data_IF_181404543249
#
_entry.id   IF_181404543249
#
_cell.length_a   1.000
_cell.length_b   1.000
_cell.length_c   1.000
_cell.angle_alpha   90.00
_cell.angle_beta   90.00
_cell.angle_gamma   90.00
#
_symmetry.space_group_name_H-M   'P 1'
#
loop_
_entity.id
_entity.type
_entity.pdbx_description
1 polymer ?
#
# COMPACT_ATOMS: atom_id res chain seq x y z
N UNK A 1 27.19 -4.09 -4.07
CA UNK A 1 27.06 -3.22 -3.39
C UNK A 1 27.09 -1.87 -3.96
N UNK A 2 27.99 -1.77 -5.17
CA UNK A 2 28.32 -1.09 -6.16
C UNK A 2 26.70 0.61 -6.14
N UNK A 3 26.06 -0.41 -6.82
CA UNK A 3 24.80 0.25 -7.34
C UNK A 3 23.77 0.55 -6.04
N UNK A 4 23.84 -0.30 -4.82
CA UNK A 4 22.78 -0.51 -3.59
C UNK A 4 23.60 1.17 -2.63
N UNK A 5 25.19 1.44 -2.58
CA UNK A 5 25.83 2.44 -2.25
C UNK A 5 25.62 3.67 -2.86
N UNK A 6 25.08 3.58 -4.26
CA UNK A 6 25.04 4.55 -4.76
C UNK A 6 23.50 5.58 -5.08
N UNK A 7 22.42 4.34 -4.94
CA UNK A 7 21.05 4.88 -4.55
C UNK A 7 20.57 5.04 -3.39
N UNK A 8 21.04 4.26 -2.44
CA UNK A 8 20.89 4.36 -0.85
C UNK A 8 21.97 4.61 -0.11
N UNK A 9 22.90 4.77 -0.33
CA UNK A 9 24.12 5.13 0.67
C UNK A 9 24.18 6.76 0.76
N UNK A 10 24.22 6.67 2.26
CA UNK A 10 24.57 7.96 2.91
C UNK A 10 25.91 8.50 2.31
N UNK A 11 25.85 9.80 2.22
CA UNK A 11 26.79 10.83 2.39
C UNK A 11 27.09 11.32 3.65
N UNK A 12 28.48 11.28 3.66
CA UNK A 12 28.67 11.91 5.04
C UNK A 12 28.12 13.33 5.07
N UNK A 13 27.64 13.99 4.07
CA UNK A 13 27.41 15.26 4.00
C UNK A 13 26.16 15.63 4.19
N UNK A 14 25.15 14.46 4.45
CA UNK A 14 23.40 14.16 4.67
C UNK A 14 23.34 13.98 6.11
N UNK A 15 24.24 14.22 6.59
CA UNK A 15 23.00 14.52 8.43
C UNK A 15 22.82 15.31 8.13
N UNK A 16 21.49 15.53 7.84
CA UNK A 16 20.07 16.63 8.01
C UNK A 16 20.01 16.81 9.44
N UNK A 17 20.17 18.32 10.00
CA UNK A 17 19.69 18.28 11.63
C UNK A 17 17.93 17.96 11.32
N UNK A 18 17.53 16.97 12.33
CA UNK A 18 16.04 17.38 12.28
C UNK A 18 15.09 18.39 12.87
N UNK A 19 14.42 18.66 11.93
CA UNK A 19 13.51 20.22 11.94
C UNK A 19 12.88 20.29 13.04
N UNK A 20 13.21 20.96 13.91
CA UNK A 20 13.06 21.19 15.56
C UNK A 20 11.92 21.86 15.49
N UNK A 21 10.84 22.43 14.14
CA UNK A 21 9.69 23.13 14.23
C UNK A 21 8.80 21.79 13.97
N UNK A 22 9.37 20.47 13.58
CA UNK A 22 8.31 19.36 12.69
C UNK A 22 8.53 18.17 13.87
N UNK A 23 7.18 17.71 14.47
CA UNK A 23 7.14 16.35 15.43
C UNK A 23 8.46 15.08 14.70
N UNK A 24 8.50 14.27 15.89
CA UNK A 24 9.60 13.20 15.05
C UNK A 24 9.05 12.32 14.90
N UNK A 25 8.25 11.72 14.13
CA UNK A 25 7.54 10.89 13.61
C UNK A 25 7.70 11.45 11.92
N UNK A 26 7.69 13.47 11.63
CA UNK A 26 7.92 13.58 10.60
C UNK A 26 9.26 13.75 10.03
N UNK A 27 10.13 13.97 11.12
CA UNK A 27 11.77 13.82 10.74
C UNK A 27 12.17 12.42 10.43
N UNK A 28 11.80 11.73 10.95
CA UNK A 28 11.73 10.21 11.23
C UNK A 28 11.40 9.63 9.18
N UNK A 29 10.43 9.97 8.98
CA UNK A 29 9.49 9.84 7.48
C UNK A 29 10.07 10.49 6.60
N UNK A 30 10.63 11.50 6.69
CA UNK A 30 11.28 12.23 5.67
C UNK A 30 12.49 12.66 6.12
N UNK A 31 13.38 11.65 7.08
CA UNK A 31 14.76 11.54 6.72
C UNK A 31 15.39 11.13 5.68
N UNK A 32 16.52 11.60 5.16
CA UNK A 32 17.44 10.86 4.13
C UNK A 32 16.60 10.99 1.96
N UNK A 33 16.66 9.75 2.00
CA UNK A 33 15.69 9.50 0.64
C UNK A 33 14.26 9.96 0.74
N UNK A 34 13.31 10.44 0.15
CA UNK A 34 11.83 10.52 0.21
C UNK A 34 11.33 10.20 -0.95
N UNK A 35 12.09 9.95 -1.75
CA UNK A 35 11.94 8.91 -3.15
C UNK A 35 11.07 7.64 -3.24
N UNK A 36 9.57 8.02 -3.91
CA UNK A 36 8.54 6.76 -3.81
C UNK A 36 8.76 6.05 -5.21
N UNK A 37 10.12 5.88 -5.30
CA UNK A 37 10.52 4.78 -7.03
C UNK A 37 11.90 4.02 -6.21
N UNK A 38 11.40 3.15 -5.37
CA UNK A 38 12.34 1.62 -4.89
C UNK A 38 11.65 0.79 -6.02
N UNK A 39 12.72 -0.81 -6.26
CA UNK A 39 12.58 -1.36 -6.24
C UNK A 39 13.80 -2.37 -6.95
N UNK A 40 13.72 -3.70 -5.86
CA UNK A 40 14.94 -4.25 -6.09
C UNK A 40 14.62 -5.71 -5.46
N UNK A 41 15.36 -6.74 -6.11
CA UNK A 41 15.48 -8.41 -5.18
C UNK A 41 16.84 -8.89 -4.53
N UNK A 42 16.19 -9.30 -3.28
CA UNK A 42 17.12 -9.96 -2.70
C UNK A 42 17.59 -11.07 -2.72
N UNK A 43 18.83 -11.80 -2.61
CA UNK A 43 19.36 -13.08 -2.75
C UNK A 43 20.05 -14.03 -1.61
N UNK A 44 19.60 -14.21 -1.19
CA UNK A 44 20.53 -15.17 -0.19
C UNK A 44 21.34 -16.11 -0.99
N UNK A 45 22.66 -16.09 -0.43
CA UNK A 45 23.91 -17.19 -0.98
C UNK A 45 24.06 -17.82 0.58
N UNK A 46 25.31 -18.93 0.04
CA UNK A 46 25.20 -19.73 1.87
C UNK A 46 26.05 -18.95 2.63
N UNK A 47 26.94 -18.04 1.96
CA UNK A 47 27.88 -16.93 2.39
C UNK A 47 28.31 -15.48 2.10
N UNK A 48 26.46 -15.01 1.49
CA UNK A 48 26.65 -13.54 1.01
C UNK A 48 25.00 -13.09 0.77
N UNK A 49 25.06 -11.89 0.52
CA UNK A 49 23.80 -11.29 0.48
C UNK A 49 24.14 -10.68 -0.94
N UNK A 50 23.24 -11.35 -1.87
CA UNK A 50 23.48 -10.83 -3.12
C UNK A 50 21.86 -9.28 -3.73
N UNK A 51 22.09 -8.01 -3.49
CA UNK A 51 21.23 -6.83 -4.06
C UNK A 51 20.95 -7.04 -5.17
N UNK A 52 20.15 -6.31 -5.73
CA UNK A 52 19.77 -6.13 -6.80
C UNK A 52 19.72 -7.60 -7.97
N UNK A 53 19.23 -8.74 -7.50
CA UNK A 53 19.16 -10.11 -8.10
C UNK A 53 17.95 -9.50 -8.88
N UNK A 54 17.59 -10.78 -9.92
CA UNK A 54 16.41 -10.88 -10.65
C UNK A 54 15.77 -11.50 -10.05
N UNK A 55 14.52 -10.59 -9.97
CA UNK A 55 12.88 -11.20 -9.19
C UNK A 55 12.46 -12.57 -9.23
N UNK A 56 12.42 -13.31 -10.39
CA UNK A 56 12.23 -14.36 -10.60
C UNK A 56 13.39 -15.65 -9.75
N UNK A 57 14.79 -14.92 -9.65
CA UNK A 57 16.31 -15.94 -8.67
C UNK A 57 16.02 -14.66 -7.36
N UNK A 58 14.70 -14.18 -6.96
CA UNK A 58 15.40 -13.28 -5.85
C UNK A 58 14.30 -13.83 -4.48
N UNK A 59 15.12 -13.72 -3.30
CA UNK A 59 14.38 -14.46 -2.16
C UNK A 59 13.36 -13.50 -1.27
N UNK A 60 13.70 -12.02 -1.50
CA UNK A 60 12.91 -10.88 -1.38
C UNK A 60 12.91 -9.89 -2.44
N UNK A 61 11.76 -9.08 -2.38
CA UNK A 61 11.54 -8.14 -3.53
C UNK A 61 11.23 -6.76 -2.45
N UNK A 62 11.65 -6.21 -2.51
CA UNK A 62 12.02 -4.98 -1.80
C UNK A 62 11.33 -3.58 -2.60
N UNK A 63 10.24 -2.96 -2.54
CA UNK A 63 9.57 -2.26 -3.52
C UNK A 63 9.00 -0.92 -3.04
N UNK A 64 8.73 0.30 -3.61
CA UNK A 64 7.32 1.13 -3.49
C UNK A 64 6.20 0.72 -4.45
N UNK A 65 5.14 0.81 -3.82
CA UNK A 65 3.61 0.07 -4.01
C UNK A 65 3.66 0.92 -6.04
N UNK A 66 4.18 2.35 -6.11
CA UNK A 66 4.24 2.75 -7.34
C UNK A 66 5.56 2.11 -8.35
N UNK A 67 6.41 1.75 -7.80
CA UNK A 67 7.71 1.16 -8.67
C UNK A 67 7.22 -0.17 -8.85
N UNK A 68 6.21 -1.67 -8.16
CA UNK A 68 5.39 -2.28 -8.28
C UNK A 68 4.55 -2.08 -9.73
N UNK A 69 3.70 -1.68 -9.32
CA UNK A 69 2.72 -0.84 -10.35
C UNK A 69 2.93 -0.98 -11.61
N UNK A 70 4.28 0.43 -11.48
CA UNK A 70 4.67 0.29 -13.11
C UNK A 70 5.52 -0.74 -13.77
N UNK A 71 6.10 -1.65 -12.85
CA UNK A 71 6.97 -2.45 -13.16
C UNK A 71 5.90 -3.50 -14.35
N UNK A 72 4.96 -4.33 -13.20
CA UNK A 72 3.95 -4.74 -13.54
C UNK A 72 3.20 -4.72 -15.18
N UNK A 73 2.88 -3.20 -14.95
CA UNK A 73 2.27 -2.24 -16.39
C UNK A 73 3.10 -2.36 -17.47
N UNK A 74 4.64 -2.67 -17.56
CA UNK A 74 5.14 -2.80 -18.32
C UNK A 74 6.11 -1.67 -18.30
N UNK A 75 6.36 -0.41 -17.30
CA UNK A 75 6.93 0.59 -17.71
C UNK A 75 6.96 1.83 -18.04
N UNK A 76 7.27 3.09 -17.80
CA UNK A 76 6.91 4.31 -18.30
C UNK A 76 7.80 4.54 -19.53
N UNK A 77 9.02 4.18 -19.79
CA UNK A 77 9.74 4.05 -21.23
C UNK A 77 9.08 3.19 -22.47
N UNK A 78 8.40 2.56 -22.58
CA UNK A 78 7.75 1.33 -23.66
C UNK A 78 6.16 2.16 -24.02
N UNK A 79 5.28 2.50 -23.59
CA UNK A 79 4.50 2.89 -24.38
C UNK A 79 4.30 3.32 -25.48
N UNK A 80 5.65 3.68 -26.00
CA UNK A 80 6.06 4.02 -27.54
C UNK A 80 5.80 2.89 -28.65
N UNK A 81 5.36 1.67 -28.26
CA UNK A 81 5.30 1.12 -29.41
C UNK A 81 3.69 0.07 -29.44
N UNK A 82 2.61 0.47 -29.37
CA UNK A 82 1.25 0.39 -29.72
C UNK A 82 0.72 -1.24 -29.83
N UNK A 83 1.70 -1.57 -28.63
CA UNK A 83 1.25 -3.38 -28.08
C UNK A 83 1.08 -3.32 -26.97
N UNK A 84 -0.54 -4.05 -26.42
CA UNK A 84 -0.28 -3.76 -25.05
C UNK A 84 0.48 -5.14 -24.56
N UNK A 85 1.86 -4.89 -24.51
CA UNK A 85 2.64 -5.84 -23.61
C UNK A 85 1.89 -6.91 -22.81
N UNK A 86 1.48 -7.84 -22.11
CA UNK A 86 1.42 -8.87 -21.44
C UNK A 86 1.77 -8.15 -19.99
N UNK A 87 1.27 -7.75 -18.86
CA UNK A 87 1.94 -7.93 -17.75
C UNK A 87 2.24 -8.86 -16.78
N UNK A 88 3.69 -8.40 -16.97
CA UNK A 88 4.46 -9.08 -16.52
C UNK A 88 4.61 -9.52 -14.59
N UNK A 89 3.81 -10.31 -14.04
CA UNK A 89 3.33 -10.01 -12.87
C UNK A 89 3.43 -11.58 -12.18
N UNK A 90 4.41 -12.64 -13.27
CA UNK A 90 4.91 -13.67 -12.90
C UNK A 90 5.38 -14.08 -11.45
N UNK A 91 6.58 -12.94 -11.72
CA UNK A 91 7.16 -12.84 -10.66
C UNK A 91 6.95 -12.62 -9.00
N UNK A 92 5.37 -12.31 -8.67
CA UNK A 92 4.69 -12.47 -8.13
C UNK A 92 3.61 -13.48 -7.73
N UNK A 93 3.62 -14.78 -8.67
CA UNK A 93 3.10 -16.07 -8.53
C UNK A 93 3.66 -16.63 -7.04
N UNK A 94 4.69 -16.97 -6.74
CA UNK A 94 5.09 -17.69 -5.51
C UNK A 94 5.79 -16.67 -4.25
N UNK A 95 4.37 -15.63 -4.23
CA UNK A 95 4.84 -15.45 -2.56
C UNK A 95 4.21 -15.80 -2.08
N UNK A 96 5.29 -16.24 -0.38
CA UNK A 96 4.33 -16.62 0.71
C UNK A 96 3.99 -15.77 2.02
N UNK A 97 5.02 -14.57 1.73
CA UNK A 97 4.71 -13.03 2.47
C UNK A 97 4.39 -12.11 1.94
N UNK A 98 3.68 -11.37 2.84
CA UNK A 98 3.90 -10.09 1.93
C UNK A 98 4.01 -8.87 3.20
N UNK A 99 4.85 -8.20 3.26
CA UNK A 99 4.65 -6.83 4.75
C UNK A 99 4.26 -5.73 3.68
N UNK A 100 3.39 -4.99 4.06
CA UNK A 100 2.71 -3.43 3.87
C UNK A 100 3.42 -2.82 4.94
N UNK A 101 4.83 -2.44 4.95
CA UNK A 101 5.07 -1.33 6.06
C UNK A 101 4.41 0.27 5.79
N UNK A 102 4.25 1.10 6.85
CA UNK A 102 3.79 2.48 6.51
C UNK A 102 2.44 2.76 6.15
N UNK A 103 1.42 1.79 6.16
CA UNK A 103 0.38 1.55 5.53
C UNK A 103 -0.41 3.15 5.42
N UNK A 104 -0.35 3.53 6.55
CA UNK A 104 -0.95 5.20 6.84
C UNK A 104 -0.17 6.16 5.61
N UNK A 105 1.19 6.43 5.80
CA UNK A 105 2.08 6.88 4.72
C UNK A 105 1.43 6.56 3.52
N UNK A 106 1.25 5.46 3.16
CA UNK A 106 0.91 4.88 1.04
C UNK A 106 -0.37 5.36 1.25
N UNK A 107 -0.99 5.65 2.37
CA UNK A 107 -2.53 5.75 2.15
C UNK A 107 -2.64 7.40 1.93
N UNK A 108 -1.85 8.22 2.33
CA UNK A 108 -2.08 9.33 1.85
C UNK A 108 -1.23 9.85 0.49
N UNK A 109 -0.56 8.94 0.20
CA UNK A 109 0.09 9.10 -1.33
C UNK A 109 -0.95 8.57 -2.37
N UNK A 110 -0.95 7.25 -2.19
CA UNK A 110 -1.99 6.76 -3.60
C UNK A 110 -2.55 5.41 -3.13
N UNK A 111 -3.26 4.64 -2.29
CA UNK A 111 -3.88 3.73 -1.91
C UNK A 111 -3.87 2.65 -3.12
N UNK A 112 -4.39 3.20 -4.29
CA UNK A 112 -5.02 2.02 -5.61
C UNK A 112 -3.82 1.55 -6.45
N UNK A 113 -1.99 2.48 -5.96
CA UNK A 113 -1.13 1.61 -6.20
C UNK A 113 -0.89 0.43 -5.50
N UNK A 114 -0.86 0.06 -4.30
CA UNK A 114 -1.06 -0.84 -3.41
C UNK A 114 -2.57 -1.79 -3.53
N UNK A 115 -3.61 -1.75 -3.82
CA UNK A 115 -4.39 -2.71 -4.11
C UNK A 115 -4.11 -3.27 -5.17
N UNK A 116 -3.48 -2.13 -6.81
CA UNK A 116 -3.17 -2.52 -8.14
C UNK A 116 -2.14 -3.88 -7.80
N UNK A 117 -1.35 -3.69 -7.10
CA UNK A 117 -0.30 -4.76 -7.05
C UNK A 117 -1.21 -5.61 -5.91
N UNK A 118 -1.32 -5.70 -5.42
CA UNK A 118 -1.80 -6.77 -4.84
C UNK A 118 -2.82 -7.60 -4.96
N UNK A 119 -3.65 -7.10 -6.01
CA UNK A 119 -4.23 -7.76 -6.61
C UNK A 119 -4.03 -8.72 -8.20
N UNK A 120 -2.47 -8.41 -7.78
CA UNK A 120 -1.61 -8.92 -8.79
C UNK A 120 -0.56 -9.94 -8.27
N UNK A 121 -1.27 -10.83 -6.76
CA UNK A 121 -0.27 -11.14 -6.52
C UNK A 121 -1.00 -13.01 -7.01
N UNK A 122 0.49 -14.00 -6.47
CA UNK A 122 -0.22 -15.37 -6.54
C UNK A 122 -1.27 -15.69 -7.42
N UNK A 123 -1.25 -15.39 -8.67
CA UNK A 123 -1.95 -15.77 -9.98
C UNK A 123 -0.53 -16.70 -10.69
N UNK A 124 -1.35 -17.20 -11.56
CA UNK A 124 -0.48 -18.31 -12.08
C UNK A 124 -0.04 -17.91 -13.12
N UNK A 125 1.39 -18.61 -13.28
CA UNK A 125 2.52 -17.68 -14.29
C UNK A 125 1.96 -17.92 -15.13
N UNK A 126 1.63 -16.95 -16.45
CA UNK A 126 1.66 -17.02 -17.81
C UNK A 126 2.83 -17.92 -18.80
N UNK A 127 3.73 -17.34 -18.63
CA UNK A 127 5.45 -17.86 -19.45
C UNK A 127 5.87 -19.22 -18.16
N UNK A 128 6.77 -19.56 -19.27
CA UNK A 128 7.16 -20.91 -18.39
C UNK A 128 8.75 -20.32 -18.66
N UNK A 129 8.93 -20.28 -16.79
CA UNK A 129 9.66 -19.54 -16.65
C UNK A 129 10.99 -21.56 -16.10
N UNK A 130 12.03 -21.20 -15.48
CA UNK A 130 13.20 -22.35 -15.54
C UNK A 130 12.45 -23.09 -14.07
N UNK A 131 11.64 -23.52 -14.15
CA UNK A 131 10.92 -23.99 -12.95
C UNK A 131 10.28 -25.33 -13.22
N UNK A 132 10.30 -26.45 -12.31
CA UNK A 132 10.57 -27.84 -12.19
C UNK A 132 8.90 -28.16 -11.95
N UNK A 133 8.17 -28.20 -12.59
CA UNK A 133 6.72 -28.48 -12.10
C UNK A 133 5.98 -29.42 -11.33
N UNK A 134 6.79 -30.13 -11.10
CA UNK A 134 6.82 -31.42 -10.42
C UNK A 134 7.09 -30.80 -9.13
N UNK A 135 8.05 -30.05 -8.32
CA UNK A 135 8.27 -29.28 -7.10
C UNK A 135 7.40 -28.15 -7.30
N UNK A 136 5.82 -27.84 -7.68
CA UNK A 136 5.51 -26.88 -7.89
C UNK A 136 3.80 -27.35 -6.46
N UNK A 137 3.66 -26.97 -5.80
CA UNK A 137 3.23 -27.44 -4.43
C UNK A 137 1.60 -27.35 -5.35
N UNK A 138 0.75 -28.45 -5.17
CA UNK A 138 -1.03 -28.50 -5.75
C UNK A 138 -1.48 -27.41 -5.44
N UNK A 139 -1.28 -26.33 -4.47
CA UNK A 139 -2.36 -25.13 -3.89
C UNK A 139 -1.91 -24.14 -4.75
N UNK A 140 -0.58 -24.12 -5.09
CA UNK A 140 -0.83 -22.86 -6.40
C UNK A 140 -0.28 -23.01 -7.64
N UNK A 141 -1.21 -24.19 -8.07
CA UNK A 141 -1.96 -25.18 -9.48
C UNK A 141 -3.38 -24.83 -9.26
N UNK A 142 -4.09 -24.94 -7.83
CA UNK A 142 -5.69 -24.86 -7.92
C UNK A 142 -5.54 -23.49 -7.52
N UNK A 143 -5.09 -22.60 -7.73
CA UNK A 143 -5.05 -21.14 -7.70
C UNK A 143 -5.39 -20.35 -6.14
N UNK A 144 -5.31 -21.71 -5.50
CA UNK A 144 -4.87 -21.53 -3.12
C UNK A 144 -4.31 -20.54 -2.98
N UNK A 145 -3.03 -20.20 -3.70
CA UNK A 145 -1.75 -19.59 -2.66
C UNK A 145 -2.13 -18.58 -2.10
N UNK A 146 -3.43 -17.68 -2.48
CA UNK A 146 -3.95 -16.58 -2.06
C UNK A 146 -4.57 -16.85 -0.35
N UNK A 147 -4.72 -17.97 -0.10
CA UNK A 147 -5.06 -18.45 1.58
C UNK A 147 -4.31 -18.58 2.18
N UNK A 148 -3.00 -19.59 1.88
CA UNK A 148 -1.70 -19.42 2.30
C UNK A 148 -0.37 -18.28 2.38
N UNK A 149 -0.82 -17.35 1.72
CA UNK A 149 0.20 -15.80 1.91
C UNK A 149 -0.15 -15.83 3.34
N UNK A 150 0.97 -15.75 3.84
CA UNK A 150 0.81 -14.50 5.74
C UNK A 150 0.88 -13.04 4.55
N UNK A 151 -0.23 -11.90 4.91
CA UNK A 151 -0.20 -10.96 4.88
C UNK A 151 -0.36 -9.95 5.97
N UNK A 152 0.55 -9.15 6.22
CA UNK A 152 1.01 -8.36 7.18
C UNK A 152 1.21 -6.51 7.21
N UNK A 153 0.05 -6.48 7.53
CA UNK A 153 -0.14 -4.50 7.47
C UNK A 153 0.28 -3.73 8.77
N UNK A 154 1.01 -2.89 8.48
CA UNK A 154 2.03 -2.00 9.39
C UNK A 154 1.50 -0.61 9.51
N UNK A 155 0.92 -0.04 10.52
CA UNK A 155 0.40 1.45 10.33
C UNK A 155 0.01 2.15 11.74
N UNK A 156 0.29 3.27 11.63
CA UNK A 156 -0.28 3.80 12.94
C UNK A 156 -1.72 4.49 13.31
N UNK A 157 -2.81 4.20 12.22
CA UNK A 157 -3.76 4.35 12.35
C UNK A 157 -5.07 3.47 11.24
N UNK A 158 -5.91 3.21 11.41
CA UNK A 158 -6.87 2.53 10.53
C UNK A 158 -7.38 3.61 9.72
N UNK A 159 -8.10 2.96 8.50
CA UNK A 159 -8.61 3.62 7.50
C UNK A 159 -9.66 2.87 7.10
N UNK A 160 -10.69 3.55 6.53
CA UNK A 160 -11.49 2.36 5.89
C UNK A 160 -11.00 1.65 4.81
N UNK A 161 -10.38 2.06 3.80
CA UNK A 161 -9.55 1.71 3.09
C UNK A 161 -8.67 0.52 3.24
N UNK A 162 -7.86 0.52 4.31
CA UNK A 162 -6.97 -0.15 5.17
C UNK A 162 -7.75 -2.01 5.30
N UNK A 163 -9.38 -1.56 6.33
CA UNK A 163 -10.22 -2.61 6.69
C UNK A 163 -10.89 -3.13 5.23
N UNK A 164 -10.71 -2.56 4.31
CA UNK A 164 -11.40 -3.05 2.91
C UNK A 164 -10.61 -4.32 2.47
N UNK A 165 -9.43 -3.55 2.39
CA UNK A 165 -8.21 -4.05 2.05
C UNK A 165 -7.93 -5.69 2.57
N UNK A 166 -7.76 -5.49 4.08
CA UNK A 166 -7.55 -6.96 5.20
C UNK A 166 -9.13 -7.56 5.01
N UNK A 167 -10.46 -6.96 4.61
CA UNK A 167 -11.22 -7.98 4.90
C UNK A 167 -11.23 -8.31 3.31
N UNK A 168 -11.20 -8.01 2.30
CA UNK A 168 -11.52 -8.42 0.54
C UNK A 168 -10.19 -9.11 0.54
N UNK A 169 -8.88 -9.01 0.64
CA UNK A 169 -7.74 -9.64 0.02
C UNK A 169 -7.02 -10.43 0.61
N UNK A 170 -7.17 -9.99 1.95
CA UNK A 170 -6.01 -11.44 3.05
C UNK A 170 -7.50 -12.37 3.29
N UNK A 171 -7.20 -13.58 2.57
CA UNK A 171 -8.07 -14.45 2.88
C UNK A 171 -7.56 -15.58 3.69
N UNK A 172 -6.61 -15.50 4.49
CA UNK A 172 -6.11 -16.61 5.34
C UNK A 172 -7.18 -17.65 5.39
N UNK A 173 -6.62 -18.93 5.68
CA UNK A 173 -7.42 -20.42 5.60
C UNK A 173 -7.25 -20.33 7.43
N UNK A 174 -6.49 -19.81 8.46
CA UNK A 174 -6.71 -19.74 9.86
C UNK A 174 -7.08 -18.75 10.03
N UNK A 175 -7.58 -17.81 9.19
CA UNK A 175 -8.21 -16.59 9.64
C UNK A 175 -7.45 -15.07 9.62
N UNK A 176 -7.81 -14.16 10.69
CA UNK A 176 -7.06 -13.37 10.77
C UNK A 176 -6.99 -12.38 12.04
N UNK A 177 -5.92 -12.00 12.36
CA UNK A 177 -5.97 -11.30 13.55
C UNK A 177 -5.55 -9.59 13.49
N UNK A 178 -6.26 -9.19 14.22
CA UNK A 178 -6.02 -7.06 14.29
C UNK A 178 -5.87 -7.19 15.27
N UNK A 179 -4.89 -6.29 15.77
CA UNK A 179 -4.47 -5.29 17.03
C UNK A 179 -4.32 -4.33 16.13
N UNK A 180 -5.14 -3.12 17.14
CA UNK A 180 -5.59 -1.90 17.30
C UNK A 180 -5.14 -0.69 18.46
N UNK A 181 -4.50 -0.06 18.62
CA UNK A 181 -4.80 0.47 19.75
C UNK A 181 -5.82 1.68 20.14
N UNK A 182 -6.25 1.91 21.16
CA UNK A 182 -7.19 2.82 21.36
C UNK A 182 -6.75 3.68 22.05
N UNK A 183 -6.81 4.98 21.29
CA UNK A 183 -6.39 6.04 21.72
C UNK A 183 -7.46 6.94 22.38
N UNK A 184 -6.86 7.63 23.76
CA UNK A 184 -7.99 8.19 24.48
C UNK A 184 -8.88 9.58 23.91
N UNK A 185 -9.71 9.54 23.44
CA UNK A 185 -10.50 10.43 22.48
C UNK A 185 -10.00 12.01 23.37
N UNK A 186 -9.49 12.88 22.35
CA UNK A 186 -9.60 14.54 22.72
C UNK A 186 -10.38 15.41 22.61
N UNK A 187 -11.82 14.93 21.93
CA UNK A 187 -12.79 15.73 22.02
C UNK A 187 -13.22 16.39 23.33
N UNK A 188 -12.79 15.78 24.52
CA UNK A 188 -13.16 16.34 25.84
C UNK A 188 -12.25 17.30 26.34
N UNK A 189 -11.13 17.59 25.86
CA UNK A 189 -9.72 18.42 25.74
C UNK A 189 -10.70 19.58 25.44
N UNK A 190 -11.48 20.06 24.25
CA UNK A 190 -12.02 21.03 23.45
C UNK A 190 -12.48 22.18 24.31
N UNK A 191 -11.26 23.49 24.64
CA UNK A 191 -11.93 24.07 25.45
C UNK A 191 -13.04 24.62 25.51
N UNK A 192 -13.40 24.82 23.74
CA UNK A 192 -15.30 25.30 23.79
C UNK A 192 -15.83 24.02 23.40
N UNK A 193 -17.10 23.61 24.07
CA UNK A 193 -18.05 22.39 23.81
C UNK A 193 -18.30 22.90 22.22
N UNK A 194 -18.03 22.38 21.29
CA UNK A 194 -18.55 22.73 20.35
C UNK A 194 -19.60 21.75 20.28
N UNK A 195 -20.62 21.83 19.82
CA UNK A 195 -22.21 20.90 19.88
C UNK A 195 -21.89 20.16 18.47
N UNK A 196 -21.53 19.26 18.04
CA UNK A 196 -21.74 18.46 17.01
C UNK A 196 -22.94 17.64 16.72
N UNK A 197 -23.62 18.08 15.74
CA UNK A 197 -24.87 17.70 15.34
C UNK A 197 -24.44 16.89 14.20
N UNK A 198 -25.06 15.81 14.06
CA UNK A 198 -24.79 14.39 13.13
C UNK A 198 -26.60 14.35 12.23
N UNK A 199 -26.46 14.67 11.05
CA UNK A 199 -27.13 14.65 10.53
C UNK A 199 -27.61 13.01 9.07
N UNK A 200 -28.59 12.45 9.49
CA UNK A 200 -28.58 11.26 8.52
C UNK A 200 -29.22 12.11 7.40
N UNK A 201 -28.26 11.51 5.64
CA UNK A 201 -29.24 11.78 4.52
C UNK A 201 -29.18 10.14 4.01
N UNK A 202 -30.01 10.12 2.71
CA UNK A 202 -30.16 8.97 2.32
C UNK A 202 -29.36 9.18 0.66
N UNK A 203 -28.83 8.09 0.47
CA UNK A 203 -28.10 7.85 -1.18
C UNK A 203 -28.76 6.72 -1.39
N UNK A 204 -28.52 6.50 -3.00
CA UNK A 204 -29.31 5.12 -3.61
C UNK A 204 -28.18 4.64 -3.62
N UNK A 205 -26.84 5.28 -3.86
CA UNK A 205 -25.91 4.05 -4.20
C UNK A 205 -24.90 5.00 -3.47
N UNK A 206 -23.24 4.04 -3.20
CA UNK A 206 -21.82 4.39 -3.03
C UNK A 206 -21.57 5.44 -3.70
N UNK A 207 -21.56 5.29 -5.28
CA UNK A 207 -21.21 6.28 -6.09
C UNK A 207 -22.08 7.46 -6.23
N UNK A 208 -23.12 7.50 -5.88
CA UNK A 208 -23.99 8.78 -5.53
C UNK A 208 -23.92 9.34 -4.40
N UNK A 209 -23.06 9.08 -3.16
CA UNK A 209 -23.09 9.46 -2.16
C UNK A 209 -22.36 10.74 -2.12
N UNK A 210 -21.65 11.33 -2.66
CA UNK A 210 -20.78 12.57 -2.77
C UNK A 210 -21.78 13.32 -3.34
N UNK A 211 -22.43 13.24 -4.37
CA UNK A 211 -23.66 14.04 -4.85
C UNK A 211 -24.47 14.41 -4.27
N UNK A 212 -25.42 13.22 -3.37
CA UNK A 212 -26.16 13.34 -2.44
C UNK A 212 -26.15 13.91 -1.37
N UNK A 213 -24.92 13.53 -0.99
CA UNK A 213 -24.30 14.95 0.37
C UNK A 213 -24.37 16.00 0.15
N UNK A 214 -24.03 16.40 -1.05
CA UNK A 214 -23.72 18.06 -0.99
C UNK A 214 -25.12 18.20 -1.75
N UNK A 215 -25.95 17.82 -2.29
CA UNK A 215 -27.55 17.64 -2.80
C UNK A 215 -28.18 17.86 -1.33
N UNK A 216 -27.77 17.70 -0.31
CA UNK A 216 -28.49 17.85 1.25
C UNK A 216 -28.17 18.60 1.70
N UNK A 217 -26.81 18.89 1.49
CA UNK A 217 -25.99 20.33 2.71
C UNK A 217 -26.76 21.37 1.62
N UNK A 218 -26.76 21.82 0.36
CA UNK A 218 -27.07 22.61 -0.20
C UNK A 218 -28.52 23.04 0.15
N UNK A 219 -29.52 22.20 0.52
CA UNK A 219 -30.97 21.75 0.57
C UNK A 219 -31.63 21.98 1.56
N UNK A 220 -30.58 21.74 2.64
CA UNK A 220 -30.90 21.01 4.05
C UNK A 220 -30.10 21.72 5.29
N UNK A 221 -29.20 21.89 5.03
CA UNK A 221 -27.85 22.34 5.67
C UNK A 221 -27.66 24.07 5.53
N UNK A 222 -27.14 24.27 4.51
CA UNK A 222 -27.02 25.35 3.88
C UNK A 222 -27.92 26.46 4.16
N UNK A 223 -29.37 26.68 3.71
CA UNK A 223 -30.43 27.16 4.52
C UNK A 223 -30.31 27.62 6.31
N UNK A 224 -30.52 26.64 6.81
CA UNK A 224 -30.13 26.47 8.48
C UNK A 224 -29.15 28.00 8.66
N UNK A 225 -27.91 27.39 7.97
CA UNK A 225 -26.89 28.51 8.21
C UNK A 225 -26.89 29.57 7.95
N UNK A 226 -27.65 30.03 6.78
CA UNK A 226 -27.59 31.42 6.19
C UNK A 226 -28.69 32.38 7.11
N UNK A 227 -29.98 31.69 7.87
CA UNK A 227 -30.97 31.60 8.58
C UNK A 227 -30.43 31.81 9.95
N UNK A 228 -29.61 31.47 10.79
CA UNK A 228 -28.36 31.27 11.42
C UNK A 228 -27.46 32.87 11.88
N UNK A 229 -27.15 33.50 11.01
CA UNK A 229 -25.94 34.29 10.51
C UNK A 229 -26.59 35.94 10.66
N UNK A 230 -28.29 35.76 10.86
CA UNK A 230 -28.94 37.06 11.39
C UNK A 230 -29.45 37.13 12.39
#
# INVERSE_FOLDING_TARGET
MGQFKKEFGESDDELEEPNSSKPTDFNLLFAGDVEDHFLFGIKFTKKSVKLYSNFYASDIIVASPLALKLKIDGGEVTKKKGRPKENDSDFLSSIEIVVVDYADVISMQNWSHLHAVLEQLNHLPSKEHVTNVMRIRPWYLDEQARYYRQTIILSSYLTPEMNALFNGSCLNYEGKVKLATEFTGVLPKIQLEIRQVYERFDASSIGELDDARFEYFCTKVYPKIQESDE
#
